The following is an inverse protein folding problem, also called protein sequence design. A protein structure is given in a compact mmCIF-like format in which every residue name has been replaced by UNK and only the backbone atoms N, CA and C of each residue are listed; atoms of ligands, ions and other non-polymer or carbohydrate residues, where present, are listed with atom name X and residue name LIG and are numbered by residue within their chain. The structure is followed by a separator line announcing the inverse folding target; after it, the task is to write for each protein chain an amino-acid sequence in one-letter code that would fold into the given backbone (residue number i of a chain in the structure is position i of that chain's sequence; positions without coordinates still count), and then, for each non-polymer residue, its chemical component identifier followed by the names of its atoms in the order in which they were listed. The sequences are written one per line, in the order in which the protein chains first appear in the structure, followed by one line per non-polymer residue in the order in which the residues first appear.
data_IF_415058597830
#
_entry.id   IF_415058597830
#
_cell.length_a   1.000
_cell.length_b   1.000
_cell.length_c   1.000
_cell.angle_alpha   90.00
_cell.angle_beta   90.00
_cell.angle_gamma   90.00
#
_symmetry.space_group_name_H-M   'P 1'
#
loop_
_entity.id
_entity.type
_entity.pdbx_description
1 polymer ?
#
# COMPACT_ATOMS: atom_id res chain seq x y z
N UNK A 1 26.82 -13.27 13.36
CA UNK A 1 26.15 -13.71 13.06
C UNK A 1 24.32 -13.81 13.62
N UNK A 2 24.57 -14.45 14.99
CA UNK A 2 23.04 -14.13 15.64
C UNK A 2 22.95 -12.37 15.18
N UNK A 3 23.61 -11.35 15.83
CA UNK A 3 22.94 -10.37 15.99
C UNK A 3 22.69 -9.93 14.75
N UNK A 4 23.49 -9.99 13.23
CA UNK A 4 22.67 -9.80 12.15
C UNK A 4 21.39 -10.82 11.71
N UNK A 5 21.25 -11.51 12.26
CA UNK A 5 19.76 -12.67 12.24
C UNK A 5 18.94 -12.17 13.15
N UNK A 6 18.73 -11.30 14.35
CA UNK A 6 18.09 -10.98 15.44
C UNK A 6 17.45 -9.45 14.44
N UNK A 7 18.70 -8.91 13.82
CA UNK A 7 18.45 -7.09 13.37
C UNK A 7 17.29 -7.69 12.39
N UNK A 8 17.67 -8.22 11.32
CA UNK A 8 16.74 -9.12 9.94
C UNK A 8 15.22 -9.61 10.25
N UNK A 9 15.53 -10.43 11.54
CA UNK A 9 14.16 -11.09 12.09
C UNK A 9 13.11 -9.95 12.93
N UNK A 10 14.16 -8.74 13.48
CA UNK A 10 13.49 -7.45 13.94
C UNK A 10 12.67 -6.70 12.91
N UNK A 11 13.60 -6.26 11.61
CA UNK A 11 12.75 -5.81 10.60
C UNK A 11 11.39 -7.08 9.77
N UNK A 12 11.93 -7.55 9.71
CA UNK A 12 10.55 -8.45 8.80
C UNK A 12 9.75 -8.82 9.69
N UNK A 13 9.89 -9.17 11.16
CA UNK A 13 8.75 -9.49 11.79
C UNK A 13 7.96 -8.21 12.40
N UNK A 14 8.45 -7.20 12.56
CA UNK A 14 7.98 -5.82 12.87
C UNK A 14 6.84 -5.79 11.50
N UNK A 15 7.66 -5.72 9.93
CA UNK A 15 6.86 -5.51 8.80
C UNK A 15 5.85 -6.34 8.51
N UNK A 16 5.95 -7.43 8.74
CA UNK A 16 5.28 -8.72 8.70
C UNK A 16 3.61 -8.36 9.35
N UNK A 17 4.16 -7.91 10.86
CA UNK A 17 3.06 -7.65 11.36
C UNK A 17 1.76 -6.55 11.35
N UNK A 18 2.57 -5.74 10.64
CA UNK A 18 2.55 -4.16 10.77
C UNK A 18 1.55 -4.08 9.47
N UNK A 19 2.15 -4.67 8.42
CA UNK A 19 1.26 -4.76 7.06
C UNK A 19 0.02 -6.18 7.57
N UNK A 20 -0.02 -7.29 8.12
CA UNK A 20 -1.00 -8.00 8.63
C UNK A 20 -2.29 -7.47 9.31
N UNK A 21 -2.07 -6.23 10.72
CA UNK A 21 -2.77 -5.84 11.19
C UNK A 21 -3.17 -4.93 10.48
N UNK A 22 -2.41 -3.32 9.66
CA UNK A 22 -3.05 -2.28 9.22
C UNK A 22 -4.45 -2.46 8.38
N UNK A 23 -4.67 -3.38 7.37
CA UNK A 23 -5.69 -3.41 6.46
C UNK A 23 -6.04 -5.20 6.87
N UNK A 24 -6.49 -5.69 7.25
CA UNK A 24 -6.92 -7.39 7.13
C UNK A 24 -7.67 -7.66 5.86
N UNK A 25 -8.38 -6.57 5.30
CA UNK A 25 -9.42 -6.56 4.08
C UNK A 25 -8.47 -6.86 2.86
N UNK A 26 -7.76 -5.58 2.30
CA UNK A 26 -6.42 -6.07 1.77
C UNK A 26 -5.97 -6.64 1.46
N UNK A 27 -6.10 -7.77 0.51
CA UNK A 27 -5.30 -9.41 0.15
C UNK A 27 -3.99 -9.00 0.09
N UNK A 28 -3.35 -7.88 -0.97
CA UNK A 28 -2.05 -7.59 -1.38
C UNK A 28 -1.00 -7.43 0.63
N UNK A 29 -1.56 -7.10 1.44
CA UNK A 29 -1.24 -6.26 2.58
C UNK A 29 -1.08 -7.62 3.03
N UNK A 30 -2.17 -8.48 3.67
CA UNK A 30 -2.03 -9.43 4.67
C UNK A 30 -1.52 -10.99 3.58
N UNK A 31 -1.42 -10.65 2.84
CA UNK A 31 0.03 -12.04 1.94
C UNK A 31 1.26 -11.10 2.34
N UNK A 32 1.56 -10.01 2.03
CA UNK A 32 2.97 -9.72 2.14
C UNK A 32 3.12 -9.62 3.69
N UNK A 33 2.42 -9.41 4.38
CA UNK A 33 2.72 -9.54 5.88
C UNK A 33 2.66 -11.25 6.53
N UNK A 34 2.08 -11.94 5.45
CA UNK A 34 2.27 -13.53 6.11
C UNK A 34 3.62 -13.90 5.55
N UNK A 35 3.66 -13.58 4.49
CA UNK A 35 5.49 -13.81 3.60
C UNK A 35 6.17 -13.38 4.49
N UNK A 36 6.12 -12.25 5.12
CA UNK A 36 7.59 -11.33 5.93
C UNK A 36 7.63 -12.09 7.70
N UNK A 37 6.26 -12.49 7.63
CA UNK A 37 5.77 -13.30 9.20
C UNK A 37 6.59 -14.74 8.67
N UNK A 38 6.42 -15.39 7.93
CA UNK A 38 7.20 -16.68 7.53
C UNK A 38 8.67 -16.37 7.17
N UNK A 39 9.03 -15.70 6.63
CA UNK A 39 10.43 -15.35 6.83
C UNK A 39 11.23 -15.31 8.26
N UNK A 40 10.64 -14.29 8.86
CA UNK A 40 11.29 -14.17 10.28
C UNK A 40 11.16 -15.60 11.26
N UNK A 41 9.81 -16.55 10.61
CA UNK A 41 10.07 -17.29 11.59
C UNK A 41 11.34 -18.71 10.83
N UNK A 42 11.72 -18.69 9.38
CA UNK A 42 12.71 -18.64 8.97
C UNK A 42 13.75 -18.88 9.76
N UNK A 43 14.28 -17.40 10.15
CA UNK A 43 15.07 -17.18 10.78
C UNK A 43 15.63 -17.50 12.28
N UNK A 44 13.89 -17.01 12.89
CA UNK A 44 14.39 -17.65 14.29
C UNK A 44 14.72 -19.38 14.31
N UNK A 45 13.94 -19.92 13.16
CA UNK A 45 14.21 -21.60 13.31
C UNK A 45 16.20 -22.03 12.78
N UNK A 46 16.42 -20.90 11.75
CA UNK A 46 17.83 -21.16 11.68
C UNK A 46 19.02 -21.46 12.42
N UNK A 47 19.90 -22.17 12.97
CA UNK A 47 20.71 -22.84 11.62
C UNK A 47 19.93 -24.48 11.45
N UNK A 48 19.86 -24.94 10.33
CA UNK A 48 19.51 -26.03 9.60
C UNK A 48 20.46 -27.47 9.98
N UNK A 49 19.94 -27.46 11.26
CA UNK A 49 21.64 -28.84 12.09
C UNK A 49 20.71 -30.45 12.31
N UNK A 50 19.20 -30.45 11.35
CA UNK A 50 19.43 -31.98 10.64
C UNK A 50 17.63 -32.61 11.22
N UNK A 51 17.17 -31.56 12.71
CA UNK A 51 16.22 -31.87 13.53
C UNK A 51 14.63 -31.74 12.95
N UNK A 52 13.55 -32.14 13.66
CA UNK A 52 12.06 -31.31 13.43
C UNK A 52 12.17 -30.38 13.54
N UNK A 53 12.99 -29.53 14.01
CA UNK A 53 13.05 -27.75 13.88
C UNK A 53 13.64 -27.38 11.81
N UNK A 54 14.27 -28.15 11.67
CA UNK A 54 15.27 -27.99 10.50
C UNK A 54 13.67 -28.06 9.68
N UNK A 55 12.92 -29.30 9.94
CA UNK A 55 11.99 -29.38 8.45
C UNK A 55 11.25 -28.16 8.72
N UNK A 56 10.46 -27.64 9.51
CA UNK A 56 10.08 -26.49 9.87
C UNK A 56 10.73 -25.52 9.09
N UNK A 57 11.92 -25.00 9.56
CA UNK A 57 12.86 -24.05 8.91
C UNK A 57 12.55 -23.92 7.42
N UNK A 58 13.05 -24.94 6.95
CA UNK A 58 13.15 -25.49 5.54
C UNK A 58 11.85 -24.74 4.88
N UNK A 59 10.48 -25.54 5.17
CA UNK A 59 9.11 -24.95 4.54
C UNK A 59 9.29 -23.69 4.67
N UNK A 60 9.33 -22.51 6.53
CA UNK A 60 9.10 -21.25 6.39
C UNK A 60 10.34 -20.39 5.78
N UNK A 61 11.19 -20.88 4.85
CA UNK A 61 12.20 -20.37 4.28
C UNK A 61 11.90 -20.28 2.72
N UNK A 62 11.05 -21.63 2.23
CA UNK A 62 10.14 -21.27 0.85
C UNK A 62 9.15 -20.42 0.88
N UNK A 63 8.24 -21.09 1.75
CA UNK A 63 6.82 -20.13 2.28
C UNK A 63 6.99 -19.04 1.64
N UNK A 64 7.83 -17.74 1.37
CA UNK A 64 7.85 -16.67 0.92
C UNK A 64 7.48 -16.65 -0.50
N UNK A 65 8.01 -17.78 -0.65
CA UNK A 65 7.95 -17.37 -2.49
C UNK A 65 6.55 -17.70 -3.27
N UNK A 66 6.11 -19.10 -2.47
CA UNK A 66 4.52 -19.28 -2.62
C UNK A 66 3.04 -18.24 -2.51
N UNK A 67 3.44 -17.56 -0.83
CA UNK A 67 2.86 -16.12 -0.73
C UNK A 67 3.04 -15.45 -1.57
N UNK A 68 4.37 -14.76 -1.71
CA UNK A 68 4.86 -13.70 -3.11
C UNK A 68 4.29 -13.69 -4.23
N UNK A 69 3.99 -15.15 -4.47
CA UNK A 69 3.06 -15.00 -6.10
C UNK A 69 1.72 -14.51 -6.11
N UNK A 70 1.06 -14.82 -4.36
CA UNK A 70 -0.48 -14.27 -4.34
C UNK A 70 0.15 -13.09 -4.43
N UNK A 71 0.59 -12.28 -4.01
CA UNK A 71 0.87 -10.68 -3.54
C UNK A 71 0.86 -10.11 -5.40
N UNK A 72 2.09 -10.82 -6.15
CA UNK A 72 1.59 -10.55 -7.37
C UNK A 72 0.49 -10.39 -8.18
N UNK A 73 -0.19 -11.48 -8.11
CA UNK A 73 -1.44 -11.60 -8.63
C UNK A 73 -2.52 -10.39 -7.65
N UNK A 74 -2.65 -10.28 -6.27
CA UNK A 74 -3.14 -8.88 -5.52
C UNK A 74 -2.87 -8.00 -6.56
N UNK A 75 -1.49 -7.81 -6.85
CA UNK A 75 -1.10 -6.53 -7.42
C UNK A 75 -1.33 -6.39 -8.64
N UNK A 76 -1.97 -6.71 -9.43
CA UNK A 76 -2.46 -7.18 -11.09
C UNK A 76 -3.85 -5.68 -10.69
N UNK A 77 -4.28 -5.30 -11.94
CA UNK A 77 -5.19 -4.34 -12.30
C UNK A 77 -6.36 -5.11 -12.06
N UNK A 78 -7.70 -4.50 -11.07
CA UNK A 78 -8.83 -5.23 -10.77
C UNK A 78 -9.35 -5.59 -12.61
N UNK A 79 -9.66 -5.25 -13.47
CA UNK A 79 -10.04 -4.75 -15.05
C UNK A 79 -9.26 -6.24 -15.48
N UNK A 80 -8.17 -6.57 -14.92
CA UNK A 80 -7.74 -8.21 -15.48
C UNK A 80 -7.83 -9.39 -15.68
N UNK A 81 -8.80 -10.08 -16.83
CA UNK A 81 -9.41 -10.94 -16.89
C UNK A 81 -8.82 -12.56 -16.61
N UNK A 82 -7.52 -12.53 -16.20
CA UNK A 82 -6.50 -13.50 -15.81
C UNK A 82 -6.37 -13.21 -14.44
N UNK A 83 -6.83 -12.41 -13.25
CA UNK A 83 -6.50 -12.23 -12.07
C UNK A 83 -7.49 -12.94 -11.06
N UNK A 84 -8.88 -13.09 -11.41
CA UNK A 84 -9.87 -13.58 -10.80
C UNK A 84 -9.50 -15.51 -10.85
N UNK A 85 -9.07 -16.11 -11.83
CA UNK A 85 -8.68 -17.39 -12.27
C UNK A 85 -7.59 -18.25 -11.61
N UNK A 86 -6.67 -16.80 -12.03
CA UNK A 86 -4.73 -17.46 -11.29
C UNK A 86 -5.35 -17.28 -9.98
N UNK A 87 -6.09 -16.23 -8.97
CA UNK A 87 -6.15 -16.29 -7.81
C UNK A 87 -6.20 -17.50 -7.25
N UNK A 88 -7.89 -18.29 -8.35
CA UNK A 88 -8.41 -19.31 -7.27
C UNK A 88 -7.73 -20.82 -7.46
N UNK A 89 -6.81 -20.16 -8.93
CA UNK A 89 -5.90 -21.38 -8.82
C UNK A 89 -4.59 -21.54 -7.66
N UNK A 90 -4.27 -20.26 -7.91
CA UNK A 90 -2.99 -20.33 -6.64
C UNK A 90 -3.46 -20.45 -5.43
N UNK A 91 -4.56 -20.17 -4.96
CA UNK A 91 -5.29 -20.38 -3.36
C UNK A 91 -5.79 -21.89 -3.43
N UNK A 92 -6.19 -22.65 -4.21
CA UNK A 92 -6.56 -24.01 -3.88
C UNK A 92 -5.62 -24.80 -4.68
N UNK A 93 -4.46 -25.19 -5.40
CA UNK A 93 -3.62 -25.78 -6.13
C UNK A 93 -2.21 -25.42 -5.50
N UNK A 94 -2.01 -24.08 -6.18
CA UNK A 94 -0.39 -23.64 -6.17
C UNK A 94 0.17 -23.64 -4.27
N UNK A 95 -0.75 -22.91 -4.03
CA UNK A 95 -0.16 -22.84 -2.43
C UNK A 95 -0.62 -24.09 -1.51
N UNK A 96 -0.91 -24.87 -1.30
CA UNK A 96 -1.59 -26.12 -0.78
C UNK A 96 -0.34 -27.39 -1.25
N UNK A 97 -0.22 -27.33 -2.54
CA UNK A 97 0.69 -28.37 -3.34
C UNK A 97 2.35 -27.90 -3.14
N UNK A 98 2.46 -26.61 -3.32
CA UNK A 98 4.01 -26.32 -2.88
C UNK A 98 4.26 -26.02 -1.36
N UNK A 99 3.22 -26.63 -0.68
CA UNK A 99 3.65 -26.30 0.56
C UNK A 99 3.58 -27.91 1.17
N UNK A 100 2.44 -28.74 0.57
CA UNK A 100 3.30 -30.09 0.52
C UNK A 100 4.48 -30.71 0.09
N UNK A 101 4.79 -30.20 -0.82
CA UNK A 101 5.90 -30.29 -1.38
C UNK A 101 7.23 -30.35 -0.63
N UNK A 102 7.87 -28.86 -0.69
CA UNK A 102 8.26 -28.26 0.59
C UNK A 102 8.10 -29.07 2.19
N UNK A 103 7.14 -29.97 2.12
CA UNK A 103 7.29 -30.49 3.85
C UNK A 103 7.70 -32.14 3.72
N UNK A 104 7.63 -32.24 2.11
CA UNK A 104 7.68 -33.17 1.49
C UNK A 104 9.33 -33.35 1.39
N UNK A 105 10.41 -32.61 0.62
CA UNK A 105 11.86 -31.87 0.41
C UNK A 105 12.44 -32.22 1.91
N UNK A 106 11.63 -31.04 2.58
CA UNK A 106 12.45 -31.54 4.14
C UNK A 106 12.43 -32.53 4.30
N UNK A 107 11.59 -33.60 4.83
CA UNK A 107 11.63 -34.76 4.90
C UNK A 107 12.78 -35.78 4.34
N UNK A 108 13.20 -35.55 3.01
CA UNK A 108 13.54 -36.33 1.79
C UNK A 108 14.97 -36.42 1.90
N UNK A 109 15.50 -34.80 1.85
CA UNK A 109 16.36 -34.46 1.77
C UNK A 109 17.37 -34.62 0.43
N UNK A 110 17.93 -33.86 -0.21
CA UNK A 110 19.11 -34.24 -0.81
C UNK A 110 19.32 -34.46 -2.32
N UNK A 111 18.21 -34.66 -2.34
CA UNK A 111 18.20 -35.02 -4.19
C UNK A 111 16.80 -34.33 -4.91
N UNK A 112 15.84 -34.25 -4.43
CA UNK A 112 14.83 -33.49 -4.84
C UNK A 112 14.65 -31.35 -4.73
N UNK A 113 15.79 -31.15 -3.87
CA UNK A 113 15.99 -29.84 -3.93
C UNK A 113 15.66 -28.74 -5.61
N UNK A 114 16.29 -29.48 -6.47
CA UNK A 114 16.18 -28.57 -7.71
C UNK A 114 14.29 -28.31 -8.17
N UNK A 115 13.99 -29.91 -7.94
CA UNK A 115 12.72 -30.00 -8.47
C UNK A 115 11.74 -28.99 -7.57
N UNK A 116 11.77 -29.38 -6.31
CA UNK A 116 11.31 -28.38 -5.26
C UNK A 116 11.13 -26.81 -5.61
N UNK A 117 12.57 -26.18 -6.13
CA UNK A 117 12.97 -25.52 -6.62
C UNK A 117 12.47 -24.85 -7.74
N UNK A 118 12.20 -25.54 -8.70
CA UNK A 118 11.08 -25.73 -10.06
C UNK A 118 9.78 -25.29 -9.52
N UNK A 119 9.33 -25.87 -8.56
CA UNK A 119 7.98 -26.15 -8.26
C UNK A 119 7.41 -25.41 -7.36
N UNK A 120 8.14 -24.66 -6.30
CA UNK A 120 7.84 -23.20 -5.70
C UNK A 120 8.28 -22.01 -6.54
N UNK A 121 9.03 -21.58 -7.42
CA UNK A 121 9.28 -20.83 -8.20
C UNK A 121 8.61 -20.44 -9.85
N UNK A 122 8.25 -21.43 -10.20
CA UNK A 122 7.71 -21.17 -11.49
C UNK A 122 6.23 -20.64 -11.76
N UNK A 123 5.55 -20.57 -10.22
CA UNK A 123 4.54 -20.03 -9.84
C UNK A 123 4.69 -18.74 -10.28
N UNK A 124 6.16 -17.87 -9.17
CA UNK A 124 6.19 -16.67 -8.92
C UNK A 124 6.51 -16.06 -9.92
N UNK A 125 7.39 -17.12 -11.02
CA UNK A 125 7.86 -16.33 -12.54
C UNK A 125 6.60 -16.60 -13.15
N UNK A 126 5.57 -17.04 -12.66
CA UNK A 126 4.19 -17.14 -13.83
C UNK A 126 3.84 -15.70 -13.67
N UNK A 127 3.47 -15.60 -12.61
CA UNK A 127 2.82 -14.15 -11.49
C UNK A 127 3.12 -13.02 -11.96
N UNK A 128 4.76 -12.89 -12.19
CA UNK A 128 5.46 -12.20 -12.80
C UNK A 128 5.56 -11.60 -14.43
N UNK A 129 5.40 -12.77 -14.78
CA UNK A 129 4.96 -12.27 -16.27
C UNK A 129 4.18 -12.28 -16.23
N UNK A 130 2.79 -12.05 -15.47
CA UNK A 130 1.76 -11.99 -16.09
C UNK A 130 1.67 -10.25 -15.88
N UNK A 131 2.14 -9.63 -14.39
CA UNK A 131 2.93 -8.16 -14.43
C UNK A 131 3.32 -7.51 -15.74
N UNK A 132 4.45 -7.76 -16.14
CA UNK A 132 5.16 -8.10 -16.95
C UNK A 132 3.90 -7.92 -18.30
N UNK A 133 3.64 -8.53 -18.79
CA UNK A 133 2.15 -8.65 -19.47
C UNK A 133 1.32 -7.95 -19.73
N UNK A 134 0.89 -7.52 -18.33
CA UNK A 134 -0.18 -6.44 -18.17
C UNK A 134 0.81 -5.09 -18.13
N UNK A 135 1.77 -5.05 -17.77
CA UNK A 135 2.44 -3.35 -18.45
C UNK A 135 2.86 -3.41 -19.47
N UNK A 136 3.02 -4.19 -20.74
CA UNK A 136 2.94 -3.93 -22.26
C UNK A 136 2.17 -4.08 -22.96
N UNK A 137 0.91 -4.29 -22.34
CA UNK A 137 -0.40 -3.88 -22.46
C UNK A 137 -1.32 -3.11 -22.17
N UNK A 138 -0.24 -2.25 -21.01
CA UNK A 138 -0.97 -0.72 -20.59
C UNK A 138 -0.17 0.79 -21.41
N UNK A 139 1.13 -0.23 -21.44
CA UNK A 139 1.95 1.08 -22.92
C UNK A 139 1.95 1.42 -23.82
N UNK A 140 1.11 -0.05 -24.43
CA UNK A 140 0.87 -0.22 -25.63
C UNK A 140 -0.11 0.81 -26.35
N UNK A 141 -1.46 1.64 -25.49
CA UNK A 141 -2.17 2.36 -25.54
C UNK A 141 -1.78 3.46 -25.24
N UNK A 142 -0.77 4.67 -24.81
CA UNK A 142 -0.90 5.94 -25.01
C UNK A 142 0.82 6.47 -25.53
N UNK A 143 0.61 7.22 -26.32
CA UNK A 143 2.19 8.24 -26.54
C UNK A 143 3.00 8.62 -25.52
N UNK A 144 3.93 9.36 -25.54
CA UNK A 144 4.87 10.08 -24.70
C UNK A 144 4.29 11.33 -24.11
N UNK A 145 3.69 11.24 -23.01
CA UNK A 145 3.18 12.24 -22.28
C UNK A 145 3.61 11.65 -20.67
N UNK A 146 4.83 12.66 -20.31
CA UNK A 146 5.94 12.44 -19.28
C UNK A 146 5.05 13.20 -18.63
N UNK A 147 5.15 13.22 -16.92
CA UNK A 147 5.05 13.68 -15.32
C UNK A 147 4.80 12.87 -14.59
N UNK A 148 3.85 12.28 -14.72
CA UNK A 148 2.83 11.54 -13.62
C UNK A 148 2.64 9.94 -13.99
N UNK A 149 3.12 9.49 -15.30
CA UNK A 149 3.40 7.86 -15.23
C UNK A 149 4.74 7.48 -14.41
N UNK A 150 5.65 8.82 -14.12
CA UNK A 150 6.97 8.39 -13.91
C UNK A 150 6.80 7.38 -12.34
N UNK A 151 6.22 8.17 -11.18
CA UNK A 151 6.42 7.55 -10.04
C UNK A 151 5.47 5.87 -9.82
N UNK A 152 5.19 5.86 -10.85
CA UNK A 152 3.86 4.43 -11.17
C UNK A 152 5.44 3.48 -11.46
N UNK A 153 5.48 4.14 -12.41
CA UNK A 153 6.03 3.21 -13.94
C UNK A 153 7.73 2.75 -13.07
N UNK A 154 8.33 3.61 -12.05
CA UNK A 154 9.46 3.23 -10.95
C UNK A 154 8.65 2.27 -10.21
N UNK A 155 8.12 2.39 -9.41
CA UNK A 155 7.06 1.48 -7.96
C UNK A 155 7.14 -0.06 -9.12
N UNK A 156 6.88 -0.21 -10.27
CA UNK A 156 6.47 -1.47 -10.83
C UNK A 156 7.56 -1.38 -11.16
N UNK A 157 8.82 -0.98 -11.59
CA UNK A 157 10.11 -1.59 -11.99
C UNK A 157 10.65 -1.80 -10.73
N UNK A 158 10.32 -1.40 -9.04
CA UNK A 158 11.09 -1.58 -8.12
C UNK A 158 9.92 -2.74 -8.00
N UNK A 159 9.04 -3.21 -8.47
CA UNK A 159 8.58 -4.27 -7.77
C UNK A 159 9.47 -5.74 -8.77
N UNK A 160 8.89 -5.01 -9.91
CA UNK A 160 10.08 -6.58 -10.94
C UNK A 160 11.01 -6.76 -10.47
N UNK A 161 12.20 -5.10 -10.40
CA UNK A 161 13.14 -5.64 -9.84
C UNK A 161 13.64 -6.45 -8.73
N UNK A 162 13.03 -6.30 -7.45
CA UNK A 162 13.00 -6.87 -6.17
C UNK A 162 12.46 -8.20 -6.25
N UNK A 163 11.65 -8.56 -7.41
CA UNK A 163 10.91 -9.98 -7.07
C UNK A 163 11.94 -10.44 -8.05
N UNK A 164 12.62 -10.12 -8.92
CA UNK A 164 13.83 -10.90 -9.85
C UNK A 164 14.95 -11.22 -8.45
N UNK A 165 15.69 -10.47 -7.76
CA UNK A 165 16.63 -10.34 -6.91
C UNK A 165 16.06 -11.42 -5.96
N UNK A 166 14.87 -11.71 -5.09
CA UNK A 166 14.29 -12.39 -4.27
C UNK A 166 13.75 -14.15 -5.09
N UNK A 167 13.48 -13.88 -6.05
CA UNK A 167 13.71 -15.54 -6.58
C UNK A 167 15.04 -15.18 -6.96
N UNK A 168 16.27 -15.17 -7.62
CA UNK A 168 17.05 -15.62 -7.21
C UNK A 168 18.09 -15.86 -5.70
N UNK A 169 17.50 -14.93 -5.14
CA UNK A 169 18.05 -15.21 -3.56
C UNK A 169 17.23 -16.85 -3.00
N UNK A 170 16.02 -17.14 -2.90
CA UNK A 170 15.26 -17.91 -3.10
C UNK A 170 15.96 -19.02 -3.65
N UNK A 171 16.31 -19.25 -4.77
CA UNK A 171 16.77 -20.31 -5.90
C UNK A 171 18.47 -20.75 -4.73
N UNK A 172 19.30 -19.35 -4.28
CA UNK A 172 19.77 -20.17 -3.66
C UNK A 172 19.91 -20.37 -2.07
N UNK A 173 18.44 -20.43 -1.29
CA UNK A 173 18.26 -20.66 -0.32
C UNK A 173 17.37 -21.78 -0.35
N UNK A 174 17.22 -22.67 -2.00
CA UNK A 174 16.30 -23.89 -1.67
C UNK A 174 17.31 -24.71 -2.66
N UNK A 175 18.25 -24.31 -3.06
CA UNK A 175 19.65 -25.36 -3.68
C UNK A 175 20.85 -24.61 -2.86
N UNK A 176 20.96 -25.50 -2.30
CA UNK A 176 22.63 -25.20 -1.95
C UNK A 176 23.74 -25.44 -2.55
N UNK A 177 24.13 -24.07 -2.93
CA UNK A 177 24.89 -23.94 -4.21
C UNK A 177 26.58 -24.05 -3.30
N UNK A 178 26.63 -23.93 -2.32
CA UNK A 178 27.72 -23.60 -1.41
C UNK A 178 28.82 -22.75 -1.49
N UNK A 179 28.50 -21.77 -2.47
CA UNK A 179 29.67 -20.25 -3.19
C UNK A 179 29.22 -19.24 -2.30
N UNK A 180 28.47 -19.21 -1.35
CA UNK A 180 27.90 -18.37 -0.51
C UNK A 180 27.62 -18.33 1.16
N UNK A 181 27.91 -17.96 2.17
CA UNK A 181 27.54 -18.30 3.10
C UNK A 181 25.77 -18.54 3.75
N UNK A 182 25.19 -19.38 4.13
CA UNK A 182 23.74 -19.43 3.87
C UNK A 182 22.89 -17.94 4.73
N UNK A 183 23.86 -17.38 5.88
CA UNK A 183 23.14 -16.43 6.12
C UNK A 183 23.67 -14.82 5.70
N UNK A 184 23.77 -14.56 5.08
CA UNK A 184 24.27 -13.54 3.98
C UNK A 184 23.13 -13.65 2.49
N UNK A 185 23.05 -15.13 2.52
CA UNK A 185 21.95 -15.71 1.24
C UNK A 185 20.74 -15.18 1.88
N UNK A 186 20.57 -15.63 3.07
CA UNK A 186 19.02 -15.38 3.54
C UNK A 186 18.83 -14.17 4.13
N UNK A 187 20.07 -12.81 4.52
CA UNK A 187 20.18 -11.31 4.84
C UNK A 187 19.64 -10.81 3.78
N UNK A 188 19.89 -11.24 2.28
CA UNK A 188 19.74 -10.60 1.10
C UNK A 188 18.43 -10.96 0.76
N UNK A 189 18.01 -11.91 1.12
CA UNK A 189 16.30 -12.71 0.91
C UNK A 189 15.35 -11.88 1.29
N UNK A 190 15.84 -11.34 2.91
CA UNK A 190 15.39 -10.05 3.79
C UNK A 190 15.46 -9.27 3.22
N UNK A 191 16.71 -8.79 2.79
CA UNK A 191 15.96 -6.69 2.16
C UNK A 191 15.21 -7.05 0.82
N UNK A 192 15.10 -8.05 -0.02
CA UNK A 192 14.23 -7.58 -1.05
C UNK A 192 13.01 -7.72 -0.23
N UNK A 193 12.44 -8.79 0.70
CA UNK A 193 11.16 -9.31 0.59
C UNK A 193 10.92 -7.81 1.63
N UNK A 194 11.74 -6.88 2.58
CA UNK A 194 11.37 -5.69 3.35
C UNK A 194 11.26 -4.70 1.77
N UNK A 195 12.20 -4.48 1.15
CA UNK A 195 11.36 -3.50 0.05
C UNK A 195 10.37 -4.11 -0.76
N UNK A 196 9.94 -5.21 -1.19
CA UNK A 196 8.77 -5.84 -1.66
C UNK A 196 7.87 -4.99 -0.68
N UNK A 197 7.65 -5.85 1.08
CA UNK A 197 6.57 -5.19 1.51
C UNK A 197 6.37 -3.58 1.71
N UNK A 198 7.87 -2.77 1.31
CA UNK A 198 7.50 -1.47 1.79
C UNK A 198 6.61 -1.06 0.58
N UNK A 199 7.34 -1.28 -0.73
CA UNK A 199 6.22 -1.19 -1.90
C UNK A 199 4.36 -1.20 -1.74
N UNK A 200 4.51 -2.83 -1.55
CA UNK A 200 2.91 -2.85 -1.21
C UNK A 200 2.42 -1.98 0.04
N UNK A 201 2.77 -1.73 0.97
CA UNK A 201 2.73 -0.88 1.82
C UNK A 201 1.95 0.34 1.72
N UNK A 202 3.03 0.84 0.23
CA UNK A 202 3.11 2.12 -0.13
C UNK A 202 1.83 2.54 -0.76
N UNK A 203 2.28 1.33 -2.06
CA UNK A 203 0.70 1.37 -2.94
C UNK A 203 -0.39 1.29 -1.99
N UNK A 204 -0.79 0.56 -0.91
CA UNK A 204 -2.12 0.49 -0.57
C UNK A 204 -2.37 1.99 0.23
N UNK A 205 -1.41 2.55 0.64
CA UNK A 205 -1.76 3.80 1.09
C UNK A 205 -2.13 5.17 0.39
N UNK A 206 -1.58 5.00 -1.15
CA UNK A 206 -1.84 5.98 -2.12
C UNK A 206 -3.42 5.62 -2.98
N UNK A 207 -3.38 4.51 -2.62
CA UNK A 207 -5.03 3.91 -3.68
C UNK A 207 -6.02 4.69 -1.90
N UNK A 208 -5.48 4.23 -0.95
CA UNK A 208 -6.48 4.96 0.52
C UNK A 208 -6.01 6.46 0.20
N UNK A 209 -5.48 7.01 -0.18
CA UNK A 209 -5.23 8.42 -0.09
C UNK A 209 -4.80 8.79 1.65
N UNK A 210 -4.04 7.65 2.01
CA UNK A 210 -3.47 8.32 3.29
C UNK A 210 -1.98 8.65 3.33
N UNK A 211 -1.87 9.06 4.20
CA UNK A 211 -0.86 9.31 4.81
C UNK A 211 0.27 8.25 5.36
N UNK A 212 0.79 7.50 4.71
CA UNK A 212 1.11 6.25 5.68
C UNK A 212 2.72 6.63 6.36
N UNK A 213 3.16 7.63 5.80
CA UNK A 213 4.73 7.48 6.19
C UNK A 213 5.43 7.69 7.70
N UNK A 214 4.02 8.69 8.62
CA UNK A 214 4.33 9.06 9.53
C UNK A 214 3.83 7.86 10.67
N UNK A 215 2.58 6.80 10.36
CA UNK A 215 2.32 6.14 10.96
C UNK A 215 3.36 4.77 10.86
N UNK A 216 3.69 4.26 9.94
CA UNK A 216 4.76 3.28 9.79
C UNK A 216 6.20 3.83 10.38
N UNK A 217 6.24 4.96 10.29
CA UNK A 217 7.93 5.82 10.93
C UNK A 217 7.42 5.34 12.55
N UNK A 218 6.17 5.72 13.05
CA UNK A 218 6.00 5.73 14.64
C UNK A 218 6.17 4.28 15.04
N UNK A 219 5.64 3.40 14.08
CA UNK A 219 5.43 2.08 14.28
C UNK A 219 7.24 1.52 14.14
N UNK A 220 7.36 1.95 13.50
CA UNK A 220 9.19 1.24 13.02
C UNK A 220 9.68 2.05 14.57
N UNK A 221 9.73 3.04 14.77
CA UNK A 221 10.32 3.70 15.93
C UNK A 221 10.18 2.37 17.59
N UNK A 222 9.02 2.64 17.78
CA UNK A 222 8.16 1.80 18.67
C UNK A 222 9.10 0.06 18.49
N UNK A 223 8.95 -0.67 17.39
CA UNK A 223 9.45 -1.90 16.99
C UNK A 223 11.43 -1.38 17.66
N UNK A 224 11.97 -0.58 16.58
CA UNK A 224 13.06 -0.42 17.05
C UNK A 224 13.96 -0.25 18.38
N UNK A 225 12.51 0.52 19.45
CA UNK A 225 13.29 0.64 20.60
C UNK A 225 12.90 -0.67 21.52
N UNK A 226 11.75 -1.57 21.13
CA UNK A 226 11.59 -2.56 21.70
C UNK A 226 12.98 -3.66 21.18
N UNK A 227 13.12 -3.89 20.43
CA UNK A 227 14.12 -4.40 19.82
C UNK A 227 16.19 -4.43 20.62
N UNK A 228 16.26 -2.59 20.27
CA UNK A 228 17.33 -2.81 21.45
C UNK A 228 17.13 -2.65 22.84
N UNK A 229 16.03 -2.56 23.40
CA UNK A 229 16.02 -2.68 24.82
C UNK A 229 16.10 -4.30 24.99
N UNK A 230 15.16 -5.05 24.57
CA UNK A 230 14.76 -6.24 24.82
C UNK A 230 16.49 -7.56 24.01
N UNK A 231 16.22 -7.25 23.07
CA UNK A 231 17.49 -7.62 22.11
C UNK A 231 19.14 -7.15 22.77
N UNK A 232 19.36 -6.26 23.40
CA UNK A 232 20.19 -5.47 24.12
C UNK A 232 20.46 -6.00 25.74
N UNK A 233 19.17 -6.55 26.30
CA UNK A 233 19.85 -6.95 27.28
C UNK A 233 20.10 -8.61 27.23
N UNK A 234 19.58 -9.36 26.39
CA UNK A 234 19.96 -10.66 25.98
C UNK A 234 20.96 -10.37 25.60
N UNK A 235 22.06 -9.48 24.37
CA UNK A 235 23.23 -9.71 24.03
C UNK A 235 24.10 -9.17 25.40
N UNK A 236 23.70 -8.45 26.44
CA UNK A 236 24.46 -8.32 27.65
C UNK A 236 25.39 -9.64 28.42
N UNK A 237 23.55 -10.13 28.37
CA UNK A 237 23.79 -11.94 28.88
C UNK A 237 25.00 -12.29 28.11
N UNK A 238 24.92 -12.33 26.40
CA UNK A 238 25.57 -13.02 26.13
C UNK A 238 26.78 -12.91 26.39
N UNK A 239 27.16 -11.55 25.95
CA UNK A 239 28.59 -11.00 26.44
C UNK A 239 29.67 -11.39 27.86
N UNK A 240 28.63 -11.22 28.53
CA UNK A 240 28.83 -11.41 30.47
C UNK A 240 28.90 -13.27 30.65
N UNK A 241 28.17 -13.80 29.44
CA UNK A 241 28.43 -15.08 29.89
C UNK A 241 29.74 -16.09 28.76
N UNK A 242 30.39 -15.04 28.00
CA UNK A 242 31.28 -15.57 27.05
C UNK A 242 32.80 -14.85 27.77
N UNK A 243 33.29 -15.38 28.44
CA UNK A 243 34.79 -15.65 28.29
C UNK A 243 35.07 -16.87 29.50
N UNK A 244 34.66 -17.38 30.25
CA UNK A 244 34.79 -18.46 31.10
C UNK A 244 34.27 -19.68 31.02
N UNK A 245 34.45 -20.81 29.69
CA UNK A 245 34.35 -21.90 30.05
C UNK A 245 34.37 -22.59 28.96
N UNK A 246 35.84 -22.89 28.31
CA UNK A 246 36.82 -23.79 27.77
C UNK A 246 36.03 -25.38 28.47
N UNK A 247 35.15 -25.76 27.60
CA UNK A 247 34.23 -27.36 27.99
C UNK A 247 32.81 -26.83 29.01
N UNK A 248 31.85 -27.41 28.36
CA UNK A 248 30.66 -27.75 28.46
C UNK A 248 29.22 -27.17 28.24
N UNK A 249 28.72 -27.77 27.40
CA UNK A 249 27.66 -27.20 26.93
C UNK A 249 27.15 -26.69 25.53
N UNK A 250 26.89 -27.40 24.25
CA UNK A 250 26.49 -26.81 22.83
C UNK A 250 24.67 -25.93 23.23
N UNK A 251 24.03 -26.53 24.36
CA UNK A 251 22.84 -26.30 24.83
C UNK A 251 22.52 -24.75 25.38
N UNK A 252 23.52 -23.89 25.75
CA UNK A 252 23.45 -22.68 26.53
C UNK A 252 23.31 -21.84 25.51
N UNK A 253 24.16 -21.89 24.21
CA UNK A 253 23.97 -20.92 22.95
C UNK A 253 22.61 -20.84 21.97
N UNK A 254 22.24 -22.55 22.14
CA UNK A 254 20.66 -22.24 21.66
C UNK A 254 19.99 -21.95 22.26
N UNK A 255 19.77 -22.10 23.68
CA UNK A 255 18.58 -21.49 25.05
C UNK A 255 18.72 -20.02 25.07
N UNK A 256 20.30 -19.59 24.64
CA UNK A 256 20.20 -18.14 24.53
C UNK A 256 20.02 -17.47 23.11
N UNK A 257 19.88 -18.32 22.14
CA UNK A 257 19.24 -17.59 20.53
C UNK A 257 17.83 -17.80 20.77
N UNK A 258 16.87 -19.35 21.30
CA UNK A 258 15.20 -19.35 21.30
C UNK A 258 15.19 -17.80 22.39
N UNK A 259 15.55 -17.48 23.01
CA UNK A 259 15.17 -16.51 24.44
C UNK A 259 15.31 -15.05 23.04
N UNK A 260 16.82 -14.88 22.45
CA UNK A 260 16.74 -13.29 21.90
C UNK A 260 15.34 -13.64 20.92
N UNK A 261 15.23 -14.31 20.05
CA UNK A 261 13.97 -14.34 19.49
C UNK A 261 13.08 -14.68 19.82
N UNK A 262 12.82 -15.27 20.99
CA UNK A 262 11.24 -15.05 21.70
C UNK A 262 11.06 -13.68 22.61
N UNK A 263 12.06 -13.43 22.91
CA UNK A 263 11.47 -11.82 23.52
C UNK A 263 11.69 -10.71 22.70
N UNK A 264 12.77 -10.69 21.74
CA UNK A 264 13.05 -9.56 20.84
C UNK A 264 11.09 -9.53 20.05
N UNK A 265 10.39 -10.89 19.41
CA UNK A 265 9.43 -10.84 18.96
C UNK A 265 8.13 -10.96 19.84
N UNK A 266 8.05 -10.75 20.99
CA UNK A 266 7.18 -10.90 21.62
C UNK A 266 6.91 -9.03 22.02
N UNK A 267 7.87 -8.59 22.22
CA UNK A 267 8.22 -7.27 22.31
C UNK A 267 7.79 -6.16 21.32
N UNK A 268 8.68 -6.54 20.08
CA UNK A 268 8.08 -6.21 18.62
C UNK A 268 6.06 -6.38 18.66
N UNK A 269 5.89 -7.59 18.41
CA UNK A 269 4.31 -7.86 18.50
C UNK A 269 3.41 -7.06 19.46
N UNK A 270 3.73 -6.53 20.68
CA UNK A 270 2.91 -6.49 21.67
C UNK A 270 2.96 -4.66 20.93
N UNK A 271 4.36 -4.31 20.87
CA UNK A 271 4.63 -2.93 20.54
C UNK A 271 3.83 -2.51 18.79
N UNK A 272 3.79 -3.38 18.22
CA UNK A 272 3.24 -3.73 16.79
C UNK A 272 1.81 -3.25 16.17
N UNK A 273 1.08 -4.53 17.41
CA UNK A 273 -0.29 -4.95 17.33
C UNK A 273 -1.05 -3.57 18.66
N UNK A 274 -0.34 -3.18 19.30
CA UNK A 274 -0.74 -2.40 20.52
C UNK A 274 -2.32 -2.16 20.47
N UNK A 275 -3.06 -1.67 19.39
CA UNK A 275 -4.14 -1.91 19.62
C UNK A 275 -5.00 -3.04 19.62
N UNK A 276 -4.87 -3.92 18.98
CA UNK A 276 -5.24 -5.15 18.66
C UNK A 276 -5.19 -6.03 20.31
N UNK A 277 -3.90 -5.89 20.85
CA UNK A 277 -3.01 -6.61 22.06
C UNK A 277 -4.30 -5.70 23.53
N UNK A 278 -4.42 -3.99 23.12
CA UNK A 278 -5.66 -3.81 23.91
C UNK A 278 -7.23 -3.95 23.89
N UNK A 279 -7.27 -4.37 23.16
CA UNK A 279 -8.72 -4.86 22.40
C UNK A 279 -8.85 -6.42 23.36
N UNK A 280 -7.96 -6.93 22.70
CA UNK A 280 -8.05 -8.31 23.62
C UNK A 280 -8.28 -8.22 25.04
N UNK A 281 -6.87 -7.78 25.58
CA UNK A 281 -7.15 -7.08 27.30
C UNK A 281 -8.07 -6.57 27.38
N UNK A 282 -8.76 -5.23 26.74
CA UNK A 282 -10.14 -4.89 26.81
C UNK A 282 -11.59 -5.96 26.88
N UNK A 283 -11.30 -6.54 26.43
CA UNK A 283 -12.52 -8.12 26.20
C UNK A 283 -12.46 -8.97 27.45
N UNK A 284 -10.82 -9.01 28.04
CA UNK A 284 -11.02 -10.06 28.92
C UNK A 284 -10.86 -9.65 30.11
N UNK A 285 -10.58 -8.09 30.30
CA UNK A 285 -10.71 -7.20 31.52
C UNK A 285 -12.19 -6.74 31.76
N UNK A 286 -12.88 -6.09 31.03
CA UNK A 286 -14.20 -5.46 31.11
C UNK A 286 -15.37 -6.72 29.97
N UNK A 287 -14.92 -8.12 30.21
CA UNK A 287 -16.21 -8.84 29.64
C UNK A 287 -17.37 -8.77 30.15
N UNK A 288 -17.92 -8.08 31.48
CA UNK A 288 -18.93 -8.19 32.00
C UNK A 288 -19.78 -6.42 31.66
N UNK A 289 -18.89 -5.82 31.00
CA UNK A 289 -19.25 -4.10 30.84
C UNK A 289 -19.05 -3.58 29.54
N UNK A 290 -20.12 -4.04 28.85
CA UNK A 290 -20.27 -4.23 27.14
C UNK A 290 -19.84 -2.23 26.98
N UNK A 291 -20.64 -1.40 27.69
CA UNK A 291 -20.57 -0.23 26.76
C UNK A 291 -19.41 0.59 27.63
N UNK A 292 -18.28 -0.06 28.34
CA UNK A 292 -16.91 1.10 28.73
C UNK A 292 -15.67 0.25 27.80
N UNK A 293 -16.14 -0.72 27.23
CA UNK A 293 -15.29 -1.00 25.90
C UNK A 293 -15.79 -0.78 24.96
N UNK A 294 -17.13 0.01 24.68
CA UNK A 294 -17.65 0.41 23.89
C UNK A 294 -16.72 2.14 23.47
N UNK A 295 -16.63 2.95 24.82
CA UNK A 295 -16.55 3.78 24.75
C UNK A 295 -14.74 4.18 24.92
N UNK A 296 -14.17 3.20 25.55
CA UNK A 296 -12.97 3.16 24.94
C UNK A 296 -12.39 2.93 23.85
N UNK A 297 -12.86 2.22 22.83
CA UNK A 297 -12.92 2.15 21.49
C UNK A 297 -13.10 3.26 20.41
N UNK A 298 -14.07 4.05 21.29
CA UNK A 298 -14.61 5.52 20.24
C UNK A 298 -13.22 6.28 20.92
N UNK A 299 -12.74 6.58 21.73
CA UNK A 299 -11.25 7.23 22.46
C UNK A 299 -10.42 6.79 21.86
N UNK A 300 -10.49 5.73 21.00
CA UNK A 300 -9.05 5.78 20.85
C UNK A 300 -9.05 5.87 19.05
N UNK A 301 -10.18 5.31 18.34
CA UNK A 301 -10.46 5.39 16.92
C UNK A 301 -10.78 7.13 17.11
N UNK A 302 -10.86 7.83 17.76
CA UNK A 302 -10.63 9.40 17.79
C UNK A 302 -9.34 9.44 17.65
N UNK A 303 -8.40 8.92 18.81
CA UNK A 303 -6.90 9.29 18.52
C UNK A 303 -6.39 8.65 17.93
N UNK A 304 -6.48 7.51 16.57
CA UNK A 304 -5.89 7.27 15.80
C UNK A 304 -5.99 7.86 14.28
N UNK A 305 -7.64 8.71 14.38
CA UNK A 305 -8.33 9.44 13.64
C UNK A 305 -6.71 11.45 13.90
N UNK A 306 -6.38 11.44 14.55
CA UNK A 306 -5.26 12.44 14.68
C UNK A 306 -4.49 12.74 13.99
N UNK A 307 -3.60 11.71 13.69
CA UNK A 307 -2.76 11.49 12.19
C UNK A 307 -3.21 11.84 10.94
N UNK A 308 -4.75 11.46 11.14
CA UNK A 308 -5.36 12.24 9.87
C UNK A 308 -5.99 13.51 9.71
N UNK A 309 -5.81 13.99 11.11
CA UNK A 309 -5.92 15.42 10.94
C UNK A 309 -4.63 16.74 10.37
N UNK A 310 -3.33 15.64 10.79
CA UNK A 310 -2.12 16.50 10.21
C UNK A 310 -2.20 16.45 8.21
N UNK A 311 -2.91 15.69 7.98
CA UNK A 311 -2.75 16.02 5.73
C UNK A 311 -3.43 17.45 5.89
N UNK A 312 -4.51 17.72 6.94
CA UNK A 312 -4.58 19.25 6.75
C UNK A 312 -3.79 19.90 7.07
N UNK A 313 -2.54 19.82 7.59
CA UNK A 313 -1.70 20.73 7.38
C UNK A 313 -0.95 20.35 6.29
N UNK A 314 -0.78 18.69 5.87
CA UNK A 314 -0.13 18.57 4.22
C UNK A 314 -0.49 19.39 3.74
N UNK A 315 -1.66 19.31 3.48
CA UNK A 315 -2.46 20.53 2.40
C UNK A 315 -2.10 21.93 2.13
N UNK A 316 -1.75 22.00 3.42
CA UNK A 316 -1.14 23.95 4.01
C UNK A 316 0.49 23.86 3.23
N UNK A 317 1.38 22.88 3.16
CA UNK A 317 2.53 22.38 3.60
C UNK A 317 2.74 22.19 1.19
N UNK A 318 1.53 21.95 0.62
CA UNK A 318 2.20 21.89 -0.81
C UNK A 318 2.08 22.39 -2.04
N UNK A 319 3.24 22.76 -2.46
CA UNK A 319 3.38 23.80 -3.54
C UNK A 319 2.06 24.00 -4.56
N UNK A 320 2.05 25.07 -5.14
CA UNK A 320 0.98 25.34 -5.80
C UNK A 320 0.52 24.94 -6.97
N UNK A 321 1.73 23.97 -7.69
CA UNK A 321 1.20 22.97 -8.87
C UNK A 321 0.71 21.95 -8.18
N UNK A 322 0.81 21.02 -7.23
CA UNK A 322 0.76 20.12 -6.87
C UNK A 322 -0.57 20.38 -6.14
N UNK A 323 -1.06 20.84 -5.72
CA UNK A 323 -2.50 21.80 -5.45
C UNK A 323 -3.19 21.99 -6.42
N UNK A 324 -2.96 22.99 -7.46
CA UNK A 324 -3.48 22.60 -9.00
C UNK A 324 -4.05 21.30 -9.73
N UNK A 325 -2.92 20.28 -9.48
CA UNK A 325 -2.90 19.18 -9.52
C UNK A 325 -4.09 18.27 -8.98
N UNK A 326 -4.47 18.54 -7.57
CA UNK A 326 -5.30 17.80 -6.90
C UNK A 326 -7.12 18.33 -7.57
N UNK A 327 -7.02 19.80 -7.35
CA UNK A 327 -7.96 19.99 -8.08
C UNK A 327 -8.56 19.83 -9.26
N UNK A 328 -7.34 19.60 -10.16
CA UNK A 328 -7.36 19.42 -12.06
C UNK A 328 -8.02 18.05 -11.65
N UNK A 329 -7.69 16.85 -11.41
CA UNK A 329 -8.31 16.05 -10.89
C UNK A 329 -8.96 15.96 -10.08
N UNK A 330 -9.92 16.21 -9.27
CA UNK A 330 -11.22 16.47 -8.92
C UNK A 330 -12.00 17.23 -9.91
N UNK A 331 -12.31 18.29 -10.41
CA UNK A 331 -12.41 18.60 -11.55
C UNK A 331 -13.22 17.46 -12.55
N UNK A 332 -12.06 16.60 -13.24
CA UNK A 332 -11.97 15.90 -13.98
C UNK A 332 -13.08 14.73 -13.54
N UNK A 333 -13.08 14.16 -12.11
CA UNK A 333 -13.97 13.48 -11.50
C UNK A 333 -15.21 13.82 -11.07
N UNK A 334 -15.67 15.27 -11.18
CA UNK A 334 -17.03 16.17 -10.75
C UNK A 334 -17.88 14.81 -10.92
N UNK A 335 -18.41 14.91 -11.98
CA UNK A 335 -19.52 13.81 -12.24
C UNK A 335 -19.51 12.14 -11.22
N UNK A 336 -18.49 11.42 -10.50
CA UNK A 336 -18.34 10.46 -9.74
C UNK A 336 -17.68 10.84 -8.30
N UNK A 337 -19.36 10.50 -8.03
CA UNK A 337 -19.30 10.82 -6.04
C UNK A 337 -18.09 10.11 -5.52
N UNK A 338 -18.49 8.86 -6.12
CA UNK A 338 -17.72 7.34 -5.53
C UNK A 338 -16.00 8.17 -5.56
N UNK A 339 -15.83 8.47 -6.86
CA UNK A 339 -14.33 9.10 -7.10
C UNK A 339 -13.84 10.63 -6.36
N UNK A 340 -14.62 10.89 -6.06
CA UNK A 340 -14.48 12.36 -5.09
C UNK A 340 -13.89 12.00 -3.50
N UNK A 341 -14.59 10.89 -3.38
CA UNK A 341 -14.30 10.03 -1.92
C UNK A 341 -12.89 10.01 -1.65
N UNK A 342 -11.97 9.51 -2.66
CA UNK A 342 -10.80 9.32 -2.64
C UNK A 342 -10.08 10.73 -3.04
N UNK A 343 -10.83 11.76 -2.78
CA UNK A 343 -9.45 13.13 -3.01
C UNK A 343 -9.31 13.93 -1.69
N UNK A 344 -7.61 13.85 -1.86
CA UNK A 344 -7.36 14.51 -0.70
C UNK A 344 -8.06 16.26 0.17
N UNK A 345 -8.77 16.59 -1.46
CA UNK A 345 -9.30 18.07 -0.81
C UNK A 345 -11.02 17.84 -0.43
N UNK A 346 -10.78 16.50 0.31
CA UNK A 346 -12.33 16.46 1.29
C UNK A 346 -11.74 16.94 2.52
N UNK A 347 -9.99 16.77 2.67
CA UNK A 347 -9.56 17.43 4.24
C UNK A 347 -10.05 19.30 4.54
N UNK A 348 -9.97 19.97 2.70
CA UNK A 348 -9.91 21.07 3.11
C UNK A 348 -10.92 21.64 4.43
N UNK A 349 -10.52 22.82 5.06
CA UNK A 349 -11.11 23.41 6.33
C UNK A 349 -12.51 24.00 5.71
N UNK A 350 -12.55 24.57 4.59
CA UNK A 350 -13.75 25.07 3.77
C UNK A 350 -14.90 24.19 3.95
N UNK A 351 -14.59 22.62 3.67
CA UNK A 351 -15.43 21.64 3.44
C UNK A 351 -16.27 21.32 5.14
N UNK A 352 -15.34 21.11 5.72
CA UNK A 352 -15.21 20.78 7.47
C UNK A 352 -16.39 22.60 7.98
N UNK A 353 -15.99 23.82 7.72
CA UNK A 353 -17.02 24.51 7.55
C UNK A 353 -18.63 24.85 7.36
N UNK A 354 -18.76 23.83 5.92
CA UNK A 354 -19.90 23.53 5.63
C UNK A 354 -20.63 22.32 6.83
N UNK A 355 -20.06 21.41 6.89
CA UNK A 355 -20.56 20.38 7.78
C UNK A 355 -20.65 20.85 9.33
N UNK A 356 -20.35 22.22 9.27
CA UNK A 356 -20.51 22.52 10.83
C UNK A 356 -20.38 21.78 12.26
N UNK A 357 -19.18 21.30 11.77
CA UNK A 357 -18.46 20.55 13.28
C UNK A 357 -19.48 19.14 13.05
N UNK A 358 -20.25 18.54 12.40
CA UNK A 358 -20.83 17.42 12.35
C UNK A 358 -19.29 16.29 11.89
N UNK A 359 -19.04 15.41 12.36
CA UNK A 359 -18.64 13.90 11.82
C UNK A 359 -19.19 13.38 10.74
N UNK A 360 -19.47 14.24 9.22
CA UNK A 360 -19.84 13.25 8.63
C UNK A 360 -19.28 12.22 7.95
N UNK A 361 -20.43 11.66 7.22
CA UNK A 361 -19.76 10.16 6.33
C UNK A 361 -19.03 10.54 5.38
N UNK A 362 -17.82 10.17 4.60
CA UNK A 362 -16.99 10.58 3.47
C UNK A 362 -17.91 10.80 2.26
N UNK A 363 -19.16 10.47 2.01
CA UNK A 363 -19.97 10.56 1.03
C UNK A 363 -20.53 12.15 1.07
N UNK A 364 -21.01 12.28 2.12
CA UNK A 364 -21.12 13.95 3.20
C UNK A 364 -20.19 15.14 2.84
N UNK A 365 -18.89 14.45 3.43
CA UNK A 365 -17.62 15.41 2.62
C UNK A 365 -17.49 15.76 1.03
N UNK A 366 -17.73 14.83 -0.02
CA UNK A 366 -17.91 14.89 -1.40
C UNK A 366 -18.69 15.35 -1.67
N UNK A 367 -20.25 15.45 -1.40
CA UNK A 367 -21.28 15.71 -1.53
C UNK A 367 -20.71 17.75 -1.45
N UNK A 368 -20.00 17.98 -0.08
CA UNK A 368 -19.36 19.34 -0.09
C UNK A 368 -18.77 19.96 -0.52
N UNK A 369 -17.16 19.00 -1.31
CA UNK A 369 -16.64 19.54 -1.91
C UNK A 369 -17.15 19.20 -3.21
N UNK A 370 -17.99 18.59 -3.78
CA UNK A 370 -18.58 19.04 -4.72
C UNK A 370 -19.46 20.08 -5.34
N UNK A 371 -20.22 20.70 -4.27
CA UNK A 371 -20.98 21.95 -3.71
C UNK A 371 -19.81 22.75 -3.80
N UNK A 372 -18.89 22.37 -3.03
CA UNK A 372 -17.48 23.74 -3.53
C UNK A 372 -17.32 24.04 -4.55
N UNK A 373 -15.99 23.13 -5.41
CA UNK A 373 -15.78 22.77 -6.59
C UNK A 373 -17.27 23.78 -7.71
N UNK A 374 -18.28 23.31 -7.25
CA UNK A 374 -19.31 24.09 -8.94
C UNK A 374 -19.66 25.54 -8.12
N UNK A 375 -19.54 25.91 -6.91
CA UNK A 375 -19.20 27.37 -6.13
C UNK A 375 -17.95 28.59 -7.07
N UNK A 376 -17.28 27.29 -6.45
CA UNK A 376 -15.76 28.29 -7.49
C UNK A 376 -16.03 28.35 -9.05
N UNK A 377 -16.54 27.18 -10.32
CA UNK A 377 -16.87 27.18 -11.72
C UNK A 377 -17.54 28.53 -11.10
N UNK A 378 -19.07 28.44 -10.94
CA UNK A 378 -20.26 29.38 -11.18
C UNK A 378 -19.49 31.23 -11.00
N UNK A 379 -18.42 30.99 -10.11
CA UNK A 379 -18.02 32.49 -9.73
C UNK A 379 -16.74 32.88 -11.06
N UNK A 380 -16.45 31.77 -12.24
CA UNK A 380 -15.72 32.20 -13.20
C UNK A 380 -16.90 32.84 -14.43
N UNK A 381 -18.38 32.52 -13.87
CA UNK A 381 -19.23 32.97 -15.06
C UNK A 381 -19.03 34.72 -14.75
N UNK A 382 -19.44 35.25 -15.86
CA UNK A 382 -19.80 37.07 -16.15
C UNK A 382 -20.39 37.10 -15.50
N UNK A 383 -20.42 38.34 -14.81
CA UNK A 383 -21.34 39.12 -13.93
C UNK A 383 -22.69 39.49 -14.90
N UNK A 384 -23.99 39.25 -14.40
CA UNK A 384 -25.23 39.96 -15.29
C UNK A 384 -25.64 39.37 -16.34
N UNK A 385 -24.85 38.66 -17.09
CA UNK A 385 -24.72 38.05 -18.38
C UNK A 385 -25.53 36.43 -18.79
N UNK A 386 -26.50 36.61 -19.25
CA UNK A 386 -27.09 35.30 -20.03
C UNK A 386 -25.72 34.36 -21.38
N UNK A 387 -26.24 33.57 -21.10
CA UNK A 387 -25.19 32.84 -21.76
C UNK A 387 -23.98 33.29 -23.04
N UNK A 388 -23.21 33.27 -22.79
CA UNK A 388 -22.06 34.02 -23.90
C UNK A 388 -20.85 32.79 -24.23
N UNK A 389 -20.08 33.28 -25.32
CA UNK A 389 -19.06 32.53 -25.93
C UNK A 389 -18.37 33.41 -25.94
N UNK A 390 -18.07 34.28 -25.63
CA UNK A 390 -16.78 36.02 -25.37
C UNK A 390 -15.62 34.72 -24.66
N UNK A 391 -14.57 35.48 -24.97
CA UNK A 391 -13.61 35.23 -24.17
C UNK A 391 -13.20 35.37 -22.98
N UNK A 392 -14.17 36.13 -22.35
CA UNK A 392 -14.69 35.83 -20.29
C UNK A 392 -15.03 34.41 -20.45
N UNK A 393 -15.93 33.99 -21.32
CA UNK A 393 -16.65 32.75 -20.55
C UNK A 393 -15.93 31.22 -20.85
N UNK A 394 -14.83 32.22 -21.41
CA UNK A 394 -13.93 30.47 -21.98
C UNK A 394 -13.26 29.77 -20.91
N UNK A 395 -13.16 29.76 -19.52
CA UNK A 395 -12.94 28.83 -18.40
C UNK A 395 -14.34 28.59 -17.58
N UNK A 396 -15.11 29.48 -17.81
CA UNK A 396 -16.33 28.89 -16.77
C UNK A 396 -16.85 27.89 -18.32
N UNK A 397 -17.19 28.04 -19.32
CA UNK A 397 -17.45 27.10 -20.43
C UNK A 397 -16.96 25.83 -20.66
N UNK A 398 -15.22 25.98 -21.04
CA UNK A 398 -14.25 24.85 -20.79
C UNK A 398 -14.48 24.03 -19.35
N UNK A 399 -14.97 24.11 -18.15
CA UNK A 399 -15.12 23.42 -16.72
C UNK A 399 -17.23 23.05 -16.76
N UNK A 400 -17.77 24.10 -16.61
CA UNK A 400 -18.84 23.91 -16.31
C UNK A 400 -19.69 22.73 -17.41
N UNK A 401 -19.89 22.97 -18.78
CA UNK A 401 -20.27 22.37 -19.79
C UNK A 401 -19.67 20.90 -19.84
N UNK A 402 -18.46 20.54 -19.90
CA UNK A 402 -18.00 19.21 -20.06
C UNK A 402 -18.06 18.50 -18.17
N UNK A 403 -17.96 19.06 -17.49
CA UNK A 403 -17.91 18.28 -16.07
C UNK A 403 -19.07 18.49 -15.15
N UNK A 404 -19.79 19.95 -15.32
CA UNK A 404 -20.98 19.64 -14.43
C UNK A 404 -22.47 19.19 -15.35
N UNK A 405 -22.67 19.63 -16.18
CA UNK A 405 -23.08 19.40 -17.51
C UNK A 405 -23.15 18.03 -18.33
N UNK A 406 -22.15 17.74 -18.13
CA UNK A 406 -21.51 16.08 -18.33
C UNK A 406 -21.37 15.84 -19.89
N UNK A 407 -21.23 17.39 -20.95
CA UNK A 407 -21.51 17.25 -22.76
C UNK A 407 -19.78 16.86 -22.68
N UNK A 408 -19.75 15.90 -23.72
CA UNK A 408 -18.80 15.79 -24.28
C UNK A 408 -18.89 15.74 -25.79
N UNK A 409 -18.02 17.05 -26.19
CA UNK A 409 -18.27 17.40 -27.49
C UNK A 409 -17.39 17.24 -28.42
N UNK A 410 -16.52 16.63 -27.94
CA UNK A 410 -15.73 15.57 -29.24
C UNK A 410 -16.07 13.68 -29.06
N UNK A 411 -17.09 13.55 -28.74
CA UNK A 411 -17.68 11.88 -28.67
C UNK A 411 -17.68 11.92 -30.39
N UNK A 412 -17.52 10.47 -30.76
CA UNK A 412 -17.76 10.18 -32.18
C UNK A 412 -19.42 10.34 -32.58
N UNK A 413 -19.80 9.65 -31.51
CA UNK A 413 -21.52 9.73 -31.18
C UNK A 413 -22.02 10.17 -30.31
N UNK A 414 -22.32 12.16 -30.34
CA UNK A 414 -22.67 12.67 -28.67
C UNK A 414 -24.46 12.48 -28.50
N UNK A 415 -24.77 11.73 -27.18
CA UNK A 415 -26.00 12.20 -27.15
C UNK A 415 -26.75 13.81 -26.83
N UNK A 416 -27.62 13.94 -27.77
CA UNK A 416 -27.79 15.27 -27.44
C UNK A 416 -29.24 15.18 -26.25
N UNK A 417 -29.82 13.68 -25.97
CA UNK A 417 -31.42 13.97 -25.48
C UNK A 417 -31.11 14.53 -24.15
N UNK A 418 -32.29 15.32 -23.77
CA UNK A 418 -32.43 15.86 -22.40
C UNK A 418 -31.54 16.94 -22.39
N UNK A 419 -30.96 17.54 -23.63
CA UNK A 419 -30.10 18.90 -23.12
C UNK A 419 -31.17 20.08 -23.24
N UNK A 420 -31.24 20.87 -22.25
CA UNK A 420 -31.37 22.30 -22.11
C UNK A 420 -30.95 23.59 -23.36
N UNK A 421 -31.81 24.16 -23.61
CA UNK A 421 -31.14 24.79 -24.99
C UNK A 421 -29.72 25.88 -24.87
N UNK A 422 -29.26 26.26 -23.76
CA UNK A 422 -28.01 26.73 -23.34
C UNK A 422 -27.39 25.34 -23.25
N UNK A 423 -27.71 24.20 -22.81
CA UNK A 423 -26.27 23.02 -23.22
C UNK A 423 -26.28 22.63 -24.58
N UNK A 424 -27.04 22.95 -25.74
CA UNK A 424 -26.98 22.58 -27.08
C UNK A 424 -26.45 23.52 -27.93
N UNK A 425 -26.55 24.57 -27.62
CA UNK A 425 -25.70 26.16 -27.80
C UNK A 425 -24.43 26.32 -27.56
N UNK A 426 -23.99 26.02 -26.34
CA UNK A 426 -22.48 25.31 -25.52
C UNK A 426 -21.83 24.07 -26.58
N UNK A 427 -22.62 23.21 -26.70
CA UNK A 427 -22.08 22.21 -27.33
C UNK A 427 -21.63 22.32 -28.79
N UNK A 428 -22.42 22.86 -29.37
CA UNK A 428 -22.78 23.37 -30.85
C UNK A 428 -21.56 24.53 -31.17
N UNK A 429 -21.21 25.41 -29.98
CA UNK A 429 -20.16 26.64 -30.09
C UNK A 429 -18.75 25.62 -29.85
N UNK A 430 -18.69 24.99 -28.77
CA UNK A 430 -17.64 23.84 -28.40
C UNK A 430 -17.04 22.98 -29.52
N UNK A 431 -18.14 22.05 -30.38
CA UNK A 431 -17.68 21.87 -31.51
C UNK A 431 -17.42 22.55 -32.80
N UNK A 432 -17.73 23.53 -33.67
CA UNK A 432 -17.54 24.60 -34.11
C UNK A 432 -16.26 25.25 -34.13
N UNK A 433 -15.84 26.01 -32.88
CA UNK A 433 -15.30 26.84 -33.00
C UNK A 433 -13.82 26.81 -31.83
N UNK A 434 -14.11 25.99 -30.74
CA UNK A 434 -13.16 25.18 -30.32
C UNK A 434 -12.07 24.03 -30.86
N UNK A 435 -10.79 24.13 -31.08
CA UNK A 435 -10.28 22.82 -31.18
C UNK A 435 -10.05 22.04 -29.79
N UNK A 436 -10.05 20.61 -30.11
CA UNK A 436 -9.60 19.90 -28.94
C UNK A 436 -8.52 19.94 -27.60
N UNK A 437 -7.87 20.63 -28.09
CA UNK A 437 -6.41 20.62 -27.76
C UNK A 437 -6.21 22.66 -27.09
N UNK A 438 -7.39 23.26 -27.36
CA UNK A 438 -7.34 24.45 -26.95
C UNK A 438 -8.98 24.29 -25.69
N UNK A 439 -9.26 23.16 -26.15
CA UNK A 439 -10.75 22.78 -25.10
C UNK A 439 -9.44 22.11 -23.86
N UNK A 440 -8.45 21.50 -24.23
CA UNK A 440 -7.98 20.77 -23.06
C UNK A 440 -7.05 21.98 -22.05
N UNK A 441 -6.43 22.80 -22.96
CA UNK A 441 -5.66 23.93 -22.47
C UNK A 441 -6.62 25.00 -21.67
N UNK A 442 -7.41 25.72 -21.83
CA UNK A 442 -8.47 26.50 -21.09
C UNK A 442 -8.48 25.90 -20.02
N UNK A 443 -9.06 24.37 -19.77
CA UNK A 443 -9.34 23.14 -18.75
C UNK A 443 -8.28 23.59 -17.55
N UNK A 444 -6.80 23.23 -18.02
CA UNK A 444 -5.54 23.42 -17.60
C UNK A 444 -5.93 24.66 -16.92
N UNK A 445 -6.14 25.87 -17.46
CA UNK A 445 -5.98 27.17 -17.09
C UNK A 445 -7.04 27.43 -16.08
N UNK A 446 -8.36 27.48 -16.18
CA UNK A 446 -9.38 26.92 -15.57
C UNK A 446 -9.38 26.54 -14.17
N UNK A 447 -8.65 24.81 -13.66
CA UNK A 447 -7.83 24.68 -12.91
C UNK A 447 -6.82 25.15 -11.83
N UNK A 448 -6.36 26.04 -12.67
CA UNK A 448 -5.34 26.92 -11.69
C UNK A 448 -6.25 27.64 -10.93
N UNK A 449 -6.95 28.35 -11.73
CA UNK A 449 -7.98 29.79 -11.14
C UNK A 449 -8.93 29.25 -10.37
N UNK A 450 -9.16 27.98 -10.55
CA UNK A 450 -9.78 27.75 -9.65
C UNK A 450 -9.20 26.90 -7.88
N UNK A 451 -8.14 26.44 -8.22
CA UNK A 451 -7.27 25.86 -7.38
C UNK A 451 -6.30 27.36 -6.28
N UNK A 452 -6.37 28.66 -6.84
CA UNK A 452 -6.28 29.88 -6.63
C UNK A 452 -7.35 30.14 -5.53
N UNK A 453 -8.85 30.34 -5.79
CA UNK A 453 -10.20 30.37 -5.25
C UNK A 453 -10.10 29.72 -4.12
N UNK A 454 -10.12 28.14 -4.20
CA UNK A 454 -9.74 27.59 -3.24
C UNK A 454 -9.20 27.90 -1.97
N UNK A 455 -7.60 28.22 -2.19
CA UNK A 455 -6.58 29.06 -1.17
C UNK A 455 -6.88 30.27 -0.72
N UNK A 456 -7.70 30.98 -1.57
CA UNK A 456 -8.06 32.04 -0.64
C UNK A 456 -9.16 32.14 0.46
N UNK A 457 -9.86 30.76 -0.13
CA UNK A 457 -10.34 30.61 0.99
C UNK A 457 -10.19 29.76 2.28
N UNK A 458 -9.18 29.53 2.57
CA UNK A 458 -8.50 28.63 3.81
C UNK A 458 -7.83 30.05 4.40
N UNK A 459 -7.64 30.93 4.13
CA UNK A 459 -7.67 32.56 5.21
C UNK A 459 -9.12 32.95 5.46
#
# INVERSE_FOLDING_TARGET
MLVLAVAAFSVAWWLGLYLAGRDPADPAMRRAGLGLVSYALALALAPFDGTVVDALGYVFAGLPALIWTGVLLALLPDGAPWRAPAERVWRWTVLPLGVAELAAAAIVGGGWEPLTAVLVLLPLAAALWLVLRARTAAGGAGGPSGSSGDSSALRQGVVVLATLLFALGAVAVLVPLGWVPDGLVLAAVGVDLVVLGVVVAVTNALEAGEALGADLRRSAVGALLAAVVFGGQVGLVALASGDDRAGGGDGAGDALRVLAFGVVGAAIAVVTLASAVQAAVDRLAFAGAPALRESRAELRDASDALPRRDERHHLDALDDDAFTRLVRDALRNYGDLGKLVSSPLLALPAVDARLGGREGHPLDRATELKALLLECIERLRPRDAEFGTSEEWRYFNALYFPYVAGIRPYRRQPDLSGLDDTSRRAFDWLRRYVPERTLYNWQNAAARVVAHDLRTRRG
#
